data_IF_411729303034
#
_entry.id   IF_411729303034
#
_cell.length_a   1.000
_cell.length_b   1.000
_cell.length_c   1.000
_cell.angle_alpha   90.00
_cell.angle_beta   90.00
_cell.angle_gamma   90.00
#
_symmetry.space_group_name_H-M   'P 1'
#
loop_
_entity.id
_entity.type
_entity.pdbx_description
1 polymer ?
#
# COMPACT_ATOMS: atom_id res chain seq x y z
N UNK A 1 0.16 -7.41 -0.23
CA UNK A 1 -0.04 -6.07 0.02
C UNK A 1 -0.59 -5.32 -1.21
N UNK A 2 -1.06 -4.34 -0.90
CA UNK A 2 -1.91 -3.53 -1.58
C UNK A 2 -1.70 -1.98 -1.49
N UNK A 3 -1.90 -1.17 -2.29
CA UNK A 3 -1.35 -0.04 -2.50
C UNK A 3 -2.43 0.57 -2.80
N UNK A 4 -2.38 2.15 -1.69
CA UNK A 4 -3.29 3.00 -1.56
C UNK A 4 -2.50 4.31 -1.85
N UNK A 5 -3.11 4.76 -3.44
CA UNK A 5 -2.07 6.06 -3.55
C UNK A 5 -2.45 7.12 -2.65
N UNK A 6 -1.93 8.12 -2.27
CA UNK A 6 -1.64 9.15 -1.26
C UNK A 6 -2.59 10.44 -2.41
N UNK A 7 -1.61 10.35 -3.53
CA UNK A 7 -2.60 11.14 -4.78
C UNK A 7 -2.63 10.44 -6.28
N UNK A 8 -3.73 11.46 -7.10
CA UNK A 8 -3.64 10.84 -8.31
C UNK A 8 -2.06 10.85 -9.11
N UNK A 9 -1.17 11.81 -8.75
CA UNK A 9 0.41 11.65 -9.73
C UNK A 9 0.73 10.11 -8.94
N UNK A 10 0.68 9.37 -7.57
CA UNK A 10 1.23 8.72 -7.32
C UNK A 10 0.65 7.74 -7.54
N UNK A 11 -0.91 7.24 -7.51
CA UNK A 11 -2.07 6.81 -8.88
C UNK A 11 -1.34 6.26 -9.99
N UNK A 12 -1.32 7.08 -10.87
CA UNK A 12 -0.95 7.43 -12.30
C UNK A 12 0.51 6.63 -12.60
N UNK A 13 1.66 6.74 -11.22
CA UNK A 13 2.91 6.35 -11.66
C UNK A 13 2.68 4.98 -10.89
N UNK A 14 2.31 4.68 -10.14
CA UNK A 14 1.93 2.83 -10.30
C UNK A 14 1.11 2.28 -10.91
N UNK A 15 -0.08 2.74 -11.50
CA UNK A 15 0.08 2.31 -12.85
C UNK A 15 0.52 1.79 -14.22
N UNK A 16 1.47 2.96 -14.02
CA UNK A 16 2.81 2.81 -14.85
C UNK A 16 3.33 1.59 -14.68
N UNK A 17 3.68 1.54 -13.44
CA UNK A 17 4.76 0.32 -13.32
C UNK A 17 4.58 -0.84 -13.78
N UNK A 18 5.37 -1.74 -14.47
CA UNK A 18 5.85 -2.64 -15.52
C UNK A 18 6.67 -3.76 -14.24
N UNK A 19 6.47 -5.40 -14.74
CA UNK A 19 7.26 -6.17 -14.21
C UNK A 19 8.36 -6.10 -14.72
N UNK A 20 9.35 -6.41 -13.35
CA UNK A 20 11.05 -6.03 -13.76
C UNK A 20 11.27 -4.74 -12.79
N UNK A 21 10.37 -3.65 -12.99
CA UNK A 21 11.08 -2.53 -12.31
C UNK A 21 10.93 -2.95 -10.77
N UNK A 22 12.50 -1.96 -10.65
CA UNK A 22 12.96 -2.05 -9.12
C UNK A 22 12.66 -0.89 -8.72
N UNK A 23 11.82 -0.60 -7.87
CA UNK A 23 11.40 0.69 -7.11
C UNK A 23 11.57 0.46 -5.50
N UNK A 24 11.68 2.19 -5.43
CA UNK A 24 11.43 2.34 -3.71
C UNK A 24 10.33 3.15 -3.34
N UNK A 25 9.69 2.69 -2.34
CA UNK A 25 8.74 3.40 -1.97
C UNK A 25 8.26 3.97 -0.66
N UNK A 26 7.96 5.28 -0.43
CA UNK A 26 7.40 5.44 1.49
C UNK A 26 6.21 6.07 1.72
N UNK A 27 5.89 5.15 2.77
CA UNK A 27 4.51 5.26 3.39
C UNK A 27 4.07 4.80 4.55
N UNK A 28 3.00 4.91 4.90
CA UNK A 28 2.18 3.84 6.16
C UNK A 28 1.65 2.56 5.87
N UNK A 29 1.57 1.39 6.94
CA UNK A 29 0.88 0.89 6.55
C UNK A 29 -0.18 1.09 7.22
N UNK A 30 -1.80 1.26 6.49
CA UNK A 30 -3.12 1.48 6.93
C UNK A 30 -4.26 0.31 7.49
N UNK A 31 -5.04 0.61 8.05
CA UNK A 31 -6.28 -0.19 8.08
C UNK A 31 -7.18 1.10 7.46
N UNK A 32 -8.29 0.05 6.61
CA UNK A 32 -9.30 0.87 6.30
C UNK A 32 -11.19 0.97 6.95
N UNK A 33 -11.20 2.01 7.38
CA UNK A 33 -12.65 1.96 8.33
C UNK A 33 -13.95 2.48 7.25
N UNK A 34 -14.92 2.18 7.44
CA UNK A 34 -16.26 2.77 6.55
C UNK A 34 -17.35 2.55 7.91
N UNK A 35 -17.62 3.82 7.88
CA UNK A 35 -19.15 4.20 9.32
C UNK A 35 -18.65 3.62 10.39
N UNK A 36 -16.98 3.16 10.70
CA UNK A 36 -16.99 2.94 11.95
C UNK A 36 -17.17 1.44 12.42
N UNK A 37 -17.39 0.68 11.06
CA UNK A 37 -16.74 -0.23 10.61
C UNK A 37 -15.43 -0.75 9.79
N UNK A 38 -14.56 -1.80 10.84
CA UNK A 38 -13.26 -2.03 10.04
C UNK A 38 -14.20 -2.75 8.84
N UNK A 39 -13.58 -2.53 7.71
CA UNK A 39 -13.94 -2.73 6.87
C UNK A 39 -12.48 -3.57 5.49
N UNK A 40 -11.44 -3.19 5.96
CA UNK A 40 -10.41 -4.03 6.17
C UNK A 40 -9.20 -3.78 6.68
N UNK A 41 -8.64 -4.91 7.68
CA UNK A 41 -7.58 -4.84 8.55
C UNK A 41 -6.45 -5.46 8.14
N UNK A 42 -5.36 -4.54 7.87
CA UNK A 42 -4.45 -4.91 6.89
C UNK A 42 -3.24 -5.20 8.52
N UNK A 43 -2.40 -6.30 7.64
CA UNK A 43 -1.36 -6.16 9.29
C UNK A 43 -0.39 -4.05 9.02
N UNK A 44 -0.42 -4.29 10.51
CA UNK A 44 0.05 -2.73 10.90
C UNK A 44 2.52 -3.52 11.05
N UNK A 45 2.22 -4.25 11.06
CA UNK A 45 3.67 -4.94 10.80
C UNK A 45 3.94 -5.77 9.87
N UNK A 46 5.37 -5.21 9.59
CA UNK A 46 6.20 -5.80 8.96
C UNK A 46 6.59 -7.34 8.79
N UNK A 47 6.69 -8.44 9.68
CA UNK A 47 6.59 -9.56 9.96
C UNK A 47 5.69 -10.27 10.61
N UNK A 48 4.09 -9.86 9.94
CA UNK A 48 3.32 -10.93 10.43
C UNK A 48 2.86 -11.47 9.36
N UNK A 49 2.40 -13.09 9.45
CA UNK A 49 2.64 -14.27 9.09
C UNK A 49 1.32 -14.66 9.34
N UNK A 50 0.02 -15.56 8.03
CA UNK A 50 -0.68 -15.69 8.44
C UNK A 50 -2.41 -15.08 7.84
N UNK A 51 -3.52 -15.82 7.92
CA UNK A 51 -4.99 -15.20 7.04
C UNK A 51 -4.99 -13.86 8.34
N UNK A 52 -5.17 -12.77 6.78
CA UNK A 52 -4.93 -11.34 7.79
C UNK A 52 -3.54 -10.76 7.30
N UNK A 53 -3.13 -10.97 6.68
CA UNK A 53 -1.64 -10.23 6.72
C UNK A 53 -1.43 -9.84 5.46
N UNK A 54 -2.49 -9.14 4.74
CA UNK A 54 -2.14 -8.40 3.91
C UNK A 54 -1.91 -7.17 4.00
N UNK A 55 -0.72 -6.09 4.02
CA UNK A 55 -0.65 -5.13 4.32
C UNK A 55 -0.91 -4.39 3.47
N UNK A 56 -1.53 -3.34 3.69
CA UNK A 56 -2.20 -2.29 2.66
C UNK A 56 -1.46 -0.96 2.80
N UNK A 57 -0.53 -0.46 2.05
CA UNK A 57 0.39 0.82 2.10
C UNK A 57 -0.14 2.01 1.31
N UNK A 58 -0.77 2.99 2.14
CA UNK A 58 -0.64 4.23 1.65
C UNK A 58 0.87 5.14 1.43
N UNK A 59 0.96 5.20 0.00
CA UNK A 59 2.26 5.39 -0.64
C UNK A 59 2.33 7.05 -1.07
N UNK A 60 3.35 7.28 -0.18
CA UNK A 60 3.17 8.61 -0.83
C UNK A 60 4.35 9.06 -1.61
N UNK A 61 5.13 8.34 -1.66
CA UNK A 61 6.42 8.65 -2.61
C UNK A 61 6.71 7.26 -3.22
N UNK A 62 6.79 7.52 -4.53
CA UNK A 62 7.82 6.10 -5.55
C UNK A 62 8.90 6.55 -6.30
N UNK A 63 9.45 5.54 -6.76
CA UNK A 63 11.04 6.05 -7.45
C UNK A 63 11.00 4.57 -8.36
N UNK A 64 11.07 5.01 -9.48
CA UNK A 64 11.32 3.66 -10.46
C UNK A 64 13.47 3.28 -10.12
N UNK A 65 13.71 2.73 -9.64
CA UNK A 65 15.57 2.13 -10.16
C UNK A 65 16.19 1.84 -11.44
#
# INVERSE_FOLDING_TARGET
MHMLPATNEIKSRLFSLRRGNVIEMTGYLVGIQEDGQWTWMSSLSRTDTGDGACEIVWVETLKVR
#
